data_IF_962031814287
#
_entry.id   IF_962031814287
#
_cell.length_a   1.000
_cell.length_b   1.000
_cell.length_c   1.000
_cell.angle_alpha   90.00
_cell.angle_beta   90.00
_cell.angle_gamma   90.00
#
_symmetry.space_group_name_H-M   'P 1'
#
loop_
_entity.id
_entity.type
_entity.pdbx_description
1 polymer ?
#
# COMPACT_ATOMS: atom_id res chain seq x y z
N UNK A 1 6.52 30.01 26.44
CA UNK A 1 6.64 29.26 25.35
C UNK A 1 6.22 29.43 24.19
N UNK A 2 7.55 30.07 23.31
CA UNK A 2 7.14 31.08 21.93
C UNK A 2 7.27 29.87 21.07
N UNK A 3 5.90 29.80 20.56
CA UNK A 3 5.79 28.99 18.90
C UNK A 3 6.91 30.23 18.43
N UNK A 4 7.95 29.55 17.94
CA UNK A 4 8.53 30.34 16.80
C UNK A 4 7.84 30.08 15.26
N UNK A 5 7.84 31.05 14.86
CA UNK A 5 6.64 31.62 13.14
C UNK A 5 7.67 30.14 12.40
N UNK A 6 7.00 29.30 11.89
CA UNK A 6 7.69 28.56 10.56
C UNK A 6 8.49 29.37 9.82
N UNK A 7 9.89 29.92 9.39
CA UNK A 7 10.23 30.67 8.37
C UNK A 7 9.82 30.34 7.02
N UNK A 8 10.49 31.26 6.19
CA UNK A 8 9.74 31.21 4.90
C UNK A 8 10.18 30.03 4.55
N UNK A 9 11.82 29.89 4.45
CA UNK A 9 12.51 28.95 4.04
C UNK A 9 12.34 27.18 4.62
N UNK A 10 11.26 26.81 5.26
CA UNK A 10 11.14 25.90 6.16
C UNK A 10 9.98 25.81 5.30
N UNK A 11 9.38 26.68 4.72
CA UNK A 11 7.30 26.25 4.25
C UNK A 11 8.22 25.66 2.71
N UNK A 12 9.25 26.61 2.10
CA UNK A 12 9.53 26.18 0.69
C UNK A 12 9.65 24.65 0.91
N UNK A 13 10.94 24.67 1.41
CA UNK A 13 11.54 23.29 1.83
C UNK A 13 10.70 22.31 2.08
N UNK A 14 9.61 22.18 2.83
CA UNK A 14 8.80 21.35 2.92
C UNK A 14 7.53 21.49 1.74
N UNK A 15 7.09 22.15 0.73
CA UNK A 15 6.60 22.11 -0.06
C UNK A 15 7.38 21.43 -1.61
N UNK A 16 8.65 21.57 -1.47
CA UNK A 16 9.33 20.77 -2.34
C UNK A 16 9.62 19.46 -2.19
N UNK A 17 9.72 18.88 -0.80
CA UNK A 17 10.05 17.80 -0.24
C UNK A 17 8.63 17.19 -1.01
N UNK A 18 7.36 17.62 -0.59
CA UNK A 18 5.95 17.19 -0.85
C UNK A 18 6.21 16.85 -2.47
N UNK A 19 6.28 17.74 -3.31
CA UNK A 19 6.48 17.59 -4.77
C UNK A 19 6.73 16.43 -4.96
N UNK A 20 8.28 16.64 -4.05
CA UNK A 20 9.31 15.30 -4.77
C UNK A 20 8.37 13.81 -4.43
N UNK A 21 7.29 13.85 -3.11
CA UNK A 21 7.18 12.53 -2.50
C UNK A 21 6.35 12.17 -3.69
N UNK A 22 5.29 13.37 -4.16
CA UNK A 22 3.91 13.32 -4.79
C UNK A 22 4.59 12.83 -6.33
N UNK A 23 5.61 12.95 -6.93
CA UNK A 23 6.25 12.52 -8.12
C UNK A 23 6.42 11.48 -8.06
N UNK A 24 7.29 10.61 -6.84
CA UNK A 24 7.55 9.11 -6.85
C UNK A 24 6.57 8.67 -6.29
N UNK A 25 5.10 8.61 -5.98
CA UNK A 25 3.82 8.23 -6.26
C UNK A 25 3.12 8.03 -7.15
N UNK A 26 3.90 8.85 -8.43
CA UNK A 26 3.03 8.71 -9.86
C UNK A 26 2.50 7.45 -10.34
N UNK A 27 3.01 6.43 -10.03
CA UNK A 27 2.32 5.07 -10.42
C UNK A 27 1.26 4.22 -9.13
N UNK A 28 1.49 4.93 -8.40
CA UNK A 28 0.30 4.63 -7.65
C UNK A 28 -0.92 4.48 -8.32
N UNK A 29 -1.99 3.88 -7.63
CA UNK A 29 -3.52 3.62 -8.60
C UNK A 29 -4.28 5.36 -8.15
N UNK A 30 -5.01 5.52 -9.11
CA UNK A 30 -5.43 6.59 -9.01
C UNK A 30 -6.91 6.11 -8.85
N UNK A 31 -7.20 4.61 -9.36
CA UNK A 31 -8.42 4.31 -8.91
C UNK A 31 -8.10 2.68 -8.52
N UNK A 32 -9.49 2.35 -8.16
CA UNK A 32 -9.57 0.71 -7.52
C UNK A 32 -10.58 -0.15 -7.83
N UNK A 33 -10.21 -1.51 -8.53
CA UNK A 33 -11.32 -2.17 -8.87
C UNK A 33 -11.46 -3.60 -7.82
N UNK A 34 -12.90 -3.58 -7.22
CA UNK A 34 -12.70 -5.18 -6.16
C UNK A 34 -12.13 -6.64 -7.43
N UNK A 35 -11.66 -7.36 -6.50
CA UNK A 35 -11.36 -8.74 -6.86
C UNK A 35 -12.21 -9.46 -7.73
N UNK A 36 -14.02 -8.77 -7.87
CA UNK A 36 -14.90 -9.73 -8.14
C UNK A 36 -14.69 -9.05 -9.98
N UNK A 37 -14.56 -7.68 -9.96
CA UNK A 37 -14.81 -6.84 -10.88
C UNK A 37 -13.78 -7.13 -11.95
N UNK A 38 -12.49 -7.23 -10.89
CA UNK A 38 -11.30 -7.75 -11.94
C UNK A 38 -11.33 -9.02 -12.43
N UNK A 39 -12.03 -10.07 -11.74
CA UNK A 39 -12.12 -10.96 -12.44
C UNK A 39 -12.72 -11.53 -13.86
N UNK A 40 -13.63 -10.34 -13.95
CA UNK A 40 -14.65 -10.59 -14.38
C UNK A 40 -13.84 -9.44 -16.16
N UNK A 41 -13.07 -8.97 -16.12
CA UNK A 41 -12.13 -8.35 -17.19
C UNK A 41 -11.86 -8.89 -18.37
N UNK A 42 -11.91 -8.73 -19.12
CA UNK A 42 -11.00 -9.38 -20.26
C UNK A 42 -9.72 -9.39 -20.29
N UNK A 43 -8.98 -8.09 -19.92
CA UNK A 43 -8.35 -7.46 -19.52
C UNK A 43 -8.10 -6.51 -18.15
N UNK A 44 -7.57 -7.36 -16.95
CA UNK A 44 -7.63 -6.84 -15.63
C UNK A 44 -7.02 -5.65 -15.35
N UNK A 45 -7.41 -4.20 -15.16
CA UNK A 45 -6.27 -3.40 -14.92
C UNK A 45 -6.97 -2.11 -13.66
N UNK A 46 -6.10 -1.16 -13.60
CA UNK A 46 -6.11 -0.15 -13.45
C UNK A 46 -5.69 1.53 -13.39
N UNK A 47 -6.27 2.51 -13.66
CA UNK A 47 -5.51 3.54 -13.85
C UNK A 47 -4.52 3.95 -12.15
N UNK A 48 -3.12 4.15 -13.23
CA UNK A 48 -2.02 5.10 -12.07
C UNK A 48 -2.02 6.41 -12.52
N UNK A 49 -1.74 7.33 -11.05
CA UNK A 49 -1.72 8.55 -11.28
C UNK A 49 -1.23 9.48 -12.69
N UNK A 50 0.23 8.69 -13.17
CA UNK A 50 0.79 9.34 -14.28
C UNK A 50 -0.33 8.98 -15.22
N UNK A 51 -1.67 8.24 -15.38
CA UNK A 51 -2.30 8.07 -16.44
C UNK A 51 -1.94 6.60 -17.32
N UNK A 52 -1.28 5.90 -16.39
CA UNK A 52 -0.69 4.78 -17.11
C UNK A 52 -1.55 3.91 -16.63
N UNK A 53 -1.28 2.46 -17.01
CA UNK A 53 -2.24 1.40 -16.66
C UNK A 53 -1.49 0.44 -15.71
N UNK A 54 -1.70 -0.08 -14.72
CA UNK A 54 -2.09 -1.12 -13.82
C UNK A 54 -2.51 -2.10 -14.36
N UNK A 55 -1.61 -3.53 -14.98
CA UNK A 55 -2.11 -4.30 -15.36
C UNK A 55 -1.88 -5.73 -14.49
N UNK A 56 -2.74 -6.59 -14.32
CA UNK A 56 -2.57 -7.42 -13.17
C UNK A 56 -3.02 -9.11 -13.72
N UNK A 57 -1.90 -9.61 -13.29
CA UNK A 57 -1.79 -11.34 -13.93
C UNK A 57 -2.97 -11.65 -12.94
N UNK A 58 -3.63 -12.68 -14.35
CA UNK A 58 -4.87 -13.36 -14.20
C UNK A 58 -4.48 -14.73 -13.22
N UNK A 59 -3.77 -14.98 -12.91
CA UNK A 59 -3.33 -16.04 -12.11
C UNK A 59 -3.40 -15.64 -10.61
N UNK A 60 -2.63 -14.85 -10.38
CA UNK A 60 -2.49 -13.58 -8.79
C UNK A 60 -3.96 -13.65 -8.35
N UNK A 61 -4.71 -13.12 -9.56
CA UNK A 61 -6.24 -12.86 -9.23
C UNK A 61 -7.00 -14.39 -8.59
N UNK A 62 -7.19 -15.05 -10.02
CA UNK A 62 -7.60 -16.26 -9.07
C UNK A 62 -6.66 -17.32 -7.95
N UNK A 63 -5.06 -17.06 -7.63
CA UNK A 63 -4.72 -17.41 -6.57
C UNK A 63 -5.35 -16.39 -5.23
N UNK A 64 -5.47 -15.32 -5.32
CA UNK A 64 -5.89 -14.57 -4.29
C UNK A 64 -7.68 -14.91 -4.02
N UNK A 65 -8.06 -15.28 -5.28
CA UNK A 65 -9.86 -15.65 -5.20
C UNK A 65 -9.84 -17.23 -4.78
N UNK A 66 -8.95 -17.83 -4.71
CA UNK A 66 -8.75 -19.12 -3.90
C UNK A 66 -8.35 -19.10 -2.41
N UNK A 67 -7.79 -18.28 -1.82
CA UNK A 67 -7.56 -17.73 -0.68
C UNK A 67 -8.58 -17.11 0.38
N UNK A 68 -9.81 -16.60 -0.22
CA UNK A 68 -11.07 -15.72 0.14
C UNK A 68 -12.13 -16.60 0.05
N UNK A 69 -13.07 -16.41 1.04
CA UNK A 69 -14.50 -16.86 0.74
C UNK A 69 -14.81 -15.54 0.14
N UNK A 70 -16.16 -16.58 -1.26
CA UNK A 70 -16.83 -15.25 -1.71
C UNK A 70 -17.23 -14.03 -1.78
N UNK A 71 -17.87 -13.94 -0.27
CA UNK A 71 -18.43 -12.69 0.35
C UNK A 71 -17.36 -11.67 0.06
N UNK A 72 -15.88 -12.01 0.25
CA UNK A 72 -14.92 -10.97 0.30
C UNK A 72 -14.18 -10.61 -1.03
N UNK A 73 -14.86 -11.10 -2.42
CA UNK A 73 -14.21 -10.76 -3.63
C UNK A 73 -14.85 -9.00 -3.74
N UNK A 74 -15.73 -9.23 -3.53
CA UNK A 74 -16.70 -7.40 -3.71
C UNK A 74 -16.33 -6.82 -2.91
N UNK A 75 -15.10 -7.02 -1.57
CA UNK A 75 -14.48 -6.29 -0.59
C UNK A 75 -13.21 -5.84 -1.16
N UNK A 76 -12.30 -6.78 -1.51
CA UNK A 76 -10.87 -6.97 -1.75
C UNK A 76 -10.69 -5.53 -2.70
N UNK A 77 -10.13 -4.64 -2.61
CA UNK A 77 -9.78 -3.67 -3.74
C UNK A 77 -8.33 -3.60 -3.76
N UNK A 78 -8.01 -3.51 -5.55
CA UNK A 78 -6.68 -3.79 -5.60
C UNK A 78 -6.41 -2.90 -6.67
N UNK A 79 -4.98 -2.38 -6.86
CA UNK A 79 -4.14 -3.22 -5.92
C UNK A 79 -3.85 -2.88 -4.54
N UNK A 80 -3.10 -3.49 -3.73
CA UNK A 80 -2.59 -3.56 -2.21
C UNK A 80 -1.64 -2.63 -2.30
N UNK A 81 -1.61 -1.10 -1.74
CA UNK A 81 -1.00 -0.46 -1.54
C UNK A 81 0.36 -1.09 -0.18
N UNK A 82 1.47 -1.00 -0.64
CA UNK A 82 2.06 -1.11 0.87
C UNK A 82 2.93 0.10 1.08
N UNK A 83 2.73 0.80 1.79
CA UNK A 83 3.09 1.87 2.28
C UNK A 83 4.25 1.90 3.42
N UNK A 84 5.55 2.69 2.54
CA UNK A 84 6.82 2.29 3.46
C UNK A 84 6.38 3.96 4.51
N UNK A 85 6.83 3.10 5.65
CA UNK A 85 6.68 4.05 7.15
C UNK A 85 8.05 4.77 7.76
N UNK A 86 8.54 5.76 6.75
CA UNK A 86 9.91 6.21 7.19
C UNK A 86 10.24 7.11 8.87
N UNK A 87 8.89 7.32 9.23
CA UNK A 87 8.81 7.84 10.65
C UNK A 87 9.06 6.31 11.82
N UNK A 88 8.23 5.19 11.32
CA UNK A 88 8.84 3.81 12.19
C UNK A 88 10.03 3.32 12.08
N UNK A 89 10.52 3.67 11.38
CA UNK A 89 11.98 3.52 11.08
C UNK A 89 12.41 2.57 9.86
N UNK A 90 13.89 2.05 9.71
CA UNK A 90 14.10 1.23 8.82
C UNK A 90 13.35 -0.20 8.11
N UNK A 91 12.82 0.33 6.85
CA UNK A 91 12.21 -1.59 6.51
C UNK A 91 10.82 -1.41 6.72
N UNK A 92 9.88 -0.64 7.18
CA UNK A 92 8.90 -0.97 7.98
C UNK A 92 7.56 -0.63 7.22
N UNK A 93 7.07 -0.94 6.80
CA UNK A 93 5.61 -1.06 5.77
C UNK A 93 4.28 -0.90 6.49
N UNK A 94 3.45 -0.74 5.78
CA UNK A 94 1.75 -0.62 6.31
C UNK A 94 0.80 -0.87 5.17
N UNK A 95 0.44 -2.10 5.77
CA UNK A 95 -0.45 -2.40 4.46
C UNK A 95 -1.59 -1.21 4.24
N UNK A 96 -1.53 -0.75 3.34
CA UNK A 96 -2.98 0.16 2.87
C UNK A 96 -4.11 -0.54 2.54
N UNK A 97 -5.36 -0.11 3.21
CA UNK A 97 -6.89 -0.69 2.75
C UNK A 97 -7.31 -0.58 4.17
N UNK A 98 -7.75 -1.95 4.09
CA UNK A 98 -8.77 -2.30 5.47
C UNK A 98 -8.47 -4.09 5.83
N UNK A 99 -9.50 -4.27 6.75
CA UNK A 99 -9.42 -5.57 7.43
C UNK A 99 -9.08 -6.42 6.02
N UNK A 100 -9.96 -6.06 4.92
CA UNK A 100 -9.72 -7.60 3.96
C UNK A 100 -8.25 -7.66 3.20
N UNK A 101 -7.48 -6.27 3.12
CA UNK A 101 -5.98 -6.21 2.63
C UNK A 101 -5.34 -6.90 3.08
N UNK A 102 -5.32 -6.37 4.57
CA UNK A 102 -4.69 -7.42 5.97
C UNK A 102 -4.77 -8.60 5.35
N UNK A 103 -5.80 -9.11 5.81
CA UNK A 103 -6.03 -10.23 5.70
C UNK A 103 -5.29 -11.00 4.40
N UNK A 104 -5.37 -10.42 3.35
CA UNK A 104 -4.81 -11.19 2.07
C UNK A 104 -3.54 -11.61 2.21
N UNK A 105 -3.00 -10.14 2.76
CA UNK A 105 -1.48 -9.90 3.08
C UNK A 105 -0.80 -11.17 3.81
N UNK A 106 -1.73 -11.48 5.00
CA UNK A 106 -1.26 -12.31 5.93
C UNK A 106 -1.63 -13.99 5.76
N UNK A 107 -2.56 -13.96 4.86
CA UNK A 107 -2.50 -15.47 4.13
C UNK A 107 -1.71 -16.03 3.14
N UNK A 108 -1.18 -14.95 2.58
CA UNK A 108 -0.36 -15.06 1.31
C UNK A 108 1.28 -15.06 2.35
N UNK A 109 1.76 -13.88 3.51
CA UNK A 109 2.51 -14.48 4.55
C UNK A 109 2.40 -15.74 4.84
N UNK A 110 1.45 -16.29 4.76
CA UNK A 110 1.81 -18.06 5.57
C UNK A 110 1.39 -18.77 4.88
N UNK A 111 1.79 -18.65 3.39
CA UNK A 111 1.49 -19.58 2.48
C UNK A 111 0.06 -20.52 2.47
N UNK A 112 -1.18 -19.44 2.69
CA UNK A 112 -2.08 -19.99 2.11
C UNK A 112 -2.84 -20.78 3.47
N UNK A 113 -2.05 -20.64 4.95
CA UNK A 113 -2.39 -21.39 6.04
C UNK A 113 -3.85 -20.30 6.65
N UNK A 114 -3.71 -21.25 7.33
CA UNK A 114 -5.05 -20.75 8.52
C UNK A 114 -4.81 -19.45 9.30
N UNK A 115 -5.43 -18.44 9.06
CA UNK A 115 -5.50 -16.76 9.55
C UNK A 115 -7.26 -16.65 10.11
N UNK A 116 -6.96 -16.25 10.98
CA UNK A 116 -8.73 -15.90 11.74
C UNK A 116 -8.82 -14.49 11.18
N UNK A 117 -9.29 -14.19 10.52
CA UNK A 117 -10.12 -13.67 9.87
C UNK A 117 -10.74 -12.21 11.25
N UNK A 118 -11.19 -12.69 11.97
CA UNK A 118 -11.47 -11.65 13.36
C UNK A 118 -10.77 -11.28 13.64
N UNK A 119 -9.31 -11.63 14.14
CA UNK A 119 -8.21 -11.41 14.61
C UNK A 119 -7.14 -10.64 13.61
N UNK A 120 -7.84 -10.03 12.59
CA UNK A 120 -7.45 -9.38 12.09
C UNK A 120 -7.11 -8.15 12.45
N UNK A 121 -5.93 -7.35 12.74
CA UNK A 121 -5.75 -5.87 13.15
C UNK A 121 -5.33 -5.21 12.02
N UNK A 122 -5.98 -4.08 11.90
CA UNK A 122 -5.36 -2.74 11.21
C UNK A 122 -4.80 -1.73 11.89
N UNK A 123 -3.59 -0.73 11.49
CA UNK A 123 -3.08 -1.02 10.14
C UNK A 123 -2.12 -2.14 10.39
N UNK A 124 -2.03 -3.33 9.68
CA UNK A 124 -0.98 -4.06 9.66
C UNK A 124 0.61 -3.72 8.92
N UNK A 125 1.32 -4.05 10.19
CA UNK A 125 2.62 -3.44 9.72
C UNK A 125 3.21 -4.64 9.54
N UNK A 126 4.03 -4.79 8.23
CA UNK A 126 5.19 -5.52 7.65
C UNK A 126 6.34 -4.91 7.68
N UNK A 127 7.03 -6.19 7.73
CA UNK A 127 8.89 -5.92 7.29
C UNK A 127 9.37 -5.89 5.83
N UNK A 128 10.78 -5.54 5.65
CA UNK A 128 11.40 -5.73 4.48
C UNK A 128 10.86 -7.28 4.09
N UNK A 129 11.53 -8.51 4.65
CA UNK A 129 11.44 -9.36 4.71
C UNK A 129 10.36 -10.21 3.95
N UNK A 130 8.90 -9.75 4.91
CA UNK A 130 7.77 -9.94 4.32
C UNK A 130 7.41 -9.15 3.14
N UNK A 131 7.58 -7.94 2.91
CA UNK A 131 7.45 -7.15 1.84
C UNK A 131 8.29 -8.02 0.78
N UNK A 132 8.91 -8.97 0.78
CA UNK A 132 10.24 -9.54 -0.20
C UNK A 132 9.14 -10.53 -1.01
N UNK A 133 8.48 -11.83 0.51
CA UNK A 133 7.77 -12.54 0.04
C UNK A 133 6.32 -12.22 -0.43
N UNK A 134 5.95 -11.24 -0.38
CA UNK A 134 4.33 -10.62 -0.69
C UNK A 134 4.79 -10.15 -2.29
N UNK A 135 5.78 -9.78 -2.55
CA UNK A 135 6.18 -9.52 -3.89
C UNK A 135 6.50 -10.36 -4.62
N UNK A 136 6.84 -11.52 -4.42
CA UNK A 136 7.09 -12.81 -4.49
C UNK A 136 6.08 -13.58 -5.36
N UNK A 137 4.72 -13.56 -4.77
CA UNK A 137 3.27 -14.49 -4.91
C UNK A 137 2.28 -13.16 -5.46
N UNK A 138 2.73 -11.91 -5.62
CA UNK A 138 1.69 -11.00 -5.65
C UNK A 138 2.15 -9.90 -6.01
N UNK A 139 3.04 -10.00 -7.40
CA UNK A 139 3.64 -9.18 -8.10
C UNK A 139 3.23 -7.84 -8.33
N UNK A 140 2.09 -8.76 -9.54
CA UNK A 140 0.89 -7.28 -10.09
C UNK A 140 -0.22 -6.92 -9.19
N UNK A 141 -0.58 -7.61 -8.13
CA UNK A 141 -1.53 -7.36 -7.01
C UNK A 141 -1.10 -6.14 -5.96
N UNK A 142 0.30 -6.18 -6.02
CA UNK A 142 0.56 -4.96 -5.09
C UNK A 142 1.56 -3.56 -5.62
N UNK A 143 1.47 -3.09 -5.20
CA UNK A 143 2.46 -1.61 -5.27
C UNK A 143 2.89 -0.54 -3.75
N UNK A 144 4.37 -0.39 -3.99
CA UNK A 144 4.81 0.40 -3.18
C UNK A 144 4.42 1.11 -2.99
N UNK A 145 4.45 2.09 -2.49
CA UNK A 145 3.64 3.59 -1.71
C UNK A 145 5.08 4.21 -0.54
N UNK A 146 5.06 5.74 -0.72
CA UNK A 146 5.83 6.52 0.40
C UNK A 146 4.84 7.76 0.38
N UNK A 147 4.85 7.52 2.28
CA UNK A 147 4.34 8.52 3.15
C UNK A 147 5.27 9.72 3.13
N UNK A 148 4.26 10.76 3.43
CA UNK A 148 5.28 12.43 3.87
C UNK A 148 4.90 12.13 5.05
N UNK A 149 4.52 11.18 5.80
CA UNK A 149 4.93 11.54 7.10
C UNK A 149 5.32 11.29 7.72
N UNK A 150 6.12 11.69 8.79
CA UNK A 150 7.16 11.63 9.07
C UNK A 150 8.65 12.32 8.68
N UNK A 151 8.55 12.34 7.49
CA UNK A 151 9.72 12.84 6.42
C UNK A 151 9.57 14.51 7.16
N UNK A 152 8.51 15.12 7.32
CA UNK A 152 8.08 16.94 7.67
C UNK A 152 8.73 16.39 9.31
N UNK A 153 8.36 15.17 9.99
CA UNK A 153 8.43 15.39 11.00
C UNK A 153 9.61 15.23 12.13
N UNK A 154 11.11 14.74 11.06
CA UNK A 154 12.40 14.16 11.83
C UNK A 154 12.84 15.47 12.12
N UNK A 155 12.43 16.80 11.24
CA UNK A 155 13.39 18.05 11.36
C UNK A 155 12.86 18.64 12.90
N UNK A 156 12.21 18.01 13.60
CA UNK A 156 11.69 18.67 14.96
C UNK A 156 12.54 18.21 16.14
N UNK A 157 13.10 17.57 15.63
CA UNK A 157 14.24 16.50 17.12
C UNK A 157 15.66 17.04 17.17
N UNK A 158 16.06 17.67 15.81
CA UNK A 158 17.78 17.79 16.08
C UNK A 158 18.15 18.93 16.31
N UNK A 159 16.74 20.25 16.29
CA UNK A 159 17.62 21.61 16.30
C UNK A 159 17.00 22.44 17.70
#
# INVERSE_FOLDING_TARGET
MIRRAEGFADRAFKTLLKHEVERINEHLPKEYRTLSELLSMETPSVKARDGGEIIFDRGELEYVASLLPKELHSKLTLPIVLMRRIDLGPGVFSVSGGKVEAYVALRVLNEGGHVDYEKVETPLYIYRPQVQMLRRRLRTLTVIGFATEGLLDLESEWL
#
